data_IF_550633176661
#
_entry.id   IF_550633176661
#
_cell.length_a   1.000
_cell.length_b   1.000
_cell.length_c   1.000
_cell.angle_alpha   90.00
_cell.angle_beta   90.00
_cell.angle_gamma   90.00
#
_symmetry.space_group_name_H-M   'P 1'
#
loop_
_entity.id
_entity.type
_entity.pdbx_description
1 polymer ?
#
# COMPACT_ATOMS: atom_id res chain seq x y z
N UNK A 1 6.55 -4.36 -14.98
CA UNK A 1 7.41 -3.73 -14.05
C UNK A 1 7.07 -2.26 -14.40
N UNK A 2 7.63 -1.48 -15.73
CA UNK A 2 7.06 -0.08 -15.97
C UNK A 2 5.93 0.12 -15.29
N UNK A 3 5.16 -0.58 -15.94
CA UNK A 3 3.23 0.21 -15.47
C UNK A 3 3.36 0.21 -14.26
N UNK A 4 4.40 -0.32 -12.71
CA UNK A 4 3.76 -0.21 -11.80
C UNK A 4 4.69 1.25 -11.08
N UNK A 5 5.89 1.74 -11.96
CA UNK A 5 6.54 2.63 -11.45
C UNK A 5 5.43 4.08 -11.04
N UNK A 6 4.35 4.24 -11.49
CA UNK A 6 4.11 5.42 -11.03
C UNK A 6 3.37 5.57 -9.31
N UNK A 7 2.97 4.03 -9.32
CA UNK A 7 2.04 3.89 -7.97
C UNK A 7 3.23 3.76 -6.75
N UNK A 8 4.48 3.16 -7.39
CA UNK A 8 5.45 2.83 -6.05
C UNK A 8 6.44 4.56 -5.60
N UNK A 9 6.24 5.40 -7.08
CA UNK A 9 6.56 6.72 -6.91
C UNK A 9 5.78 7.50 -5.88
N UNK A 10 4.12 7.47 -6.27
CA UNK A 10 3.46 7.90 -5.57
C UNK A 10 3.39 7.86 -3.69
N UNK A 11 3.62 6.10 -3.77
CA UNK A 11 3.59 5.63 -2.22
C UNK A 11 4.66 6.20 -2.02
N UNK A 12 6.15 6.03 -2.18
CA UNK A 12 7.33 6.58 -1.67
C UNK A 12 7.14 8.19 -1.70
N UNK A 13 6.08 9.16 -2.19
CA UNK A 13 6.56 10.70 -1.85
C UNK A 13 5.48 10.70 -0.50
N UNK A 14 4.02 9.69 -0.55
CA UNK A 14 3.10 9.77 0.51
C UNK A 14 3.64 9.27 1.85
N UNK A 15 4.96 8.14 1.59
CA UNK A 15 5.76 7.71 2.96
C UNK A 15 6.69 8.39 3.53
N UNK A 16 6.89 9.24 2.38
CA UNK A 16 8.02 10.36 3.19
C UNK A 16 7.75 11.67 3.90
N UNK A 17 5.98 11.78 3.35
CA UNK A 17 5.33 13.02 4.23
C UNK A 17 4.94 12.37 5.45
N UNK A 18 4.57 11.07 5.95
CA UNK A 18 4.27 10.72 6.90
C UNK A 18 5.42 10.23 7.68
N UNK A 19 6.71 10.23 7.49
CA UNK A 19 7.58 9.65 7.70
C UNK A 19 7.78 7.98 8.35
N UNK A 20 6.61 7.06 7.41
CA UNK A 20 6.63 5.93 7.24
C UNK A 20 7.45 5.21 6.37
N UNK A 21 6.85 3.80 5.99
CA UNK A 21 7.49 3.03 5.19
C UNK A 21 6.99 3.22 4.23
N UNK A 22 6.54 2.67 3.02
CA UNK A 22 6.54 2.47 1.75
C UNK A 22 4.98 1.49 1.78
N UNK A 23 5.59 0.58 2.06
CA UNK A 23 4.39 -1.06 2.39
C UNK A 23 3.42 -0.18 3.72
N UNK A 24 3.54 0.26 4.65
CA UNK A 24 2.88 0.99 5.33
C UNK A 24 1.63 1.67 4.87
N UNK A 25 2.12 2.71 3.79
CA UNK A 25 1.13 3.42 3.23
C UNK A 25 0.19 2.59 2.12
N UNK A 26 0.91 1.74 1.67
CA UNK A 26 0.01 0.66 0.86
C UNK A 26 -0.92 -0.18 1.82
N UNK A 27 -0.27 -0.83 2.77
CA UNK A 27 -1.15 -0.84 3.87
C UNK A 27 -2.92 -0.51 4.15
N UNK A 28 -2.47 1.05 4.57
CA UNK A 28 -3.33 1.87 4.85
C UNK A 28 -4.51 1.94 3.87
N UNK A 29 -3.54 2.12 2.24
CA UNK A 29 -5.04 2.03 1.54
C UNK A 29 -5.79 1.08 1.07
N UNK A 30 -4.96 -0.07 1.30
CA UNK A 30 -6.15 -1.07 1.22
C UNK A 30 -7.27 -1.00 2.56
N UNK A 31 -6.97 -0.80 3.73
CA UNK A 31 -7.90 -0.84 5.31
C UNK A 31 -8.55 0.52 4.74
N UNK A 32 -8.60 1.41 3.96
CA UNK A 32 -9.01 2.84 3.80
C UNK A 32 -9.83 2.21 2.69
N UNK A 33 -10.05 1.25 1.53
CA UNK A 33 -10.95 0.32 0.86
C UNK A 33 -11.49 -0.55 1.04
N UNK A 34 -11.76 -0.73 2.68
CA UNK A 34 -12.18 -1.76 3.75
C UNK A 34 -11.85 -2.96 3.62
N UNK A 35 -10.61 -3.32 3.02
CA UNK A 35 -9.80 -4.65 3.20
C UNK A 35 -9.26 -4.84 4.13
N UNK A 36 -9.60 -5.91 5.03
CA UNK A 36 -8.68 -6.41 5.97
C UNK A 36 -7.44 -7.08 6.08
N UNK A 37 -6.03 -6.43 5.43
CA UNK A 37 -5.14 -7.56 4.95
C UNK A 37 -4.93 -8.25 6.12
N UNK A 38 -4.09 -9.12 5.41
CA UNK A 38 -3.73 -10.70 6.27
C UNK A 38 -2.02 -10.46 5.66
N UNK A 39 -1.08 -9.96 6.77
CA UNK A 39 0.59 -9.94 6.21
C UNK A 39 1.37 -11.02 6.72
N UNK A 40 2.52 -11.37 5.88
CA UNK A 40 3.34 -12.03 6.35
C UNK A 40 4.42 -11.48 6.89
N UNK A 41 5.35 -12.09 8.02
CA UNK A 41 6.19 -11.32 8.67
C UNK A 41 7.55 -12.03 8.34
N UNK A 42 8.75 -12.14 8.20
CA UNK A 42 10.08 -12.68 8.05
C UNK A 42 11.28 -11.67 8.72
N UNK A 43 10.96 -10.76 9.10
CA UNK A 43 11.92 -9.79 9.49
C UNK A 43 11.60 -9.30 10.88
N UNK A 44 11.80 -8.63 11.98
CA UNK A 44 11.00 -7.71 12.84
C UNK A 44 10.59 -6.58 12.63
N UNK A 45 11.44 -5.75 12.08
CA UNK A 45 11.27 -4.61 10.86
C UNK A 45 9.95 -4.58 10.33
N UNK A 46 9.48 -5.41 9.24
CA UNK A 46 8.22 -5.81 8.94
C UNK A 46 7.07 -5.65 9.97
N UNK A 47 7.42 -6.26 10.93
CA UNK A 47 6.12 -6.39 12.04
C UNK A 47 6.16 -4.71 12.65
N UNK A 48 7.13 -3.98 12.89
CA UNK A 48 6.94 -2.57 13.34
C UNK A 48 6.31 -1.77 12.12
N UNK A 49 6.51 -1.93 11.08
CA UNK A 49 6.25 -1.50 10.09
C UNK A 49 4.64 -1.35 9.57
N UNK A 50 4.53 -2.73 9.63
CA UNK A 50 3.08 -2.73 9.33
C UNK A 50 2.44 -2.54 10.65
N UNK A 51 2.83 -2.28 11.81
CA UNK A 51 2.30 -1.55 13.11
C UNK A 51 1.83 0.13 12.76
N UNK A 52 3.10 0.37 11.87
CA UNK A 52 2.68 1.67 11.71
C UNK A 52 1.77 1.95 10.58
N UNK A 53 0.57 1.35 10.13
CA UNK A 53 -0.09 1.68 9.66
C UNK A 53 -1.44 1.77 10.56
N UNK A 54 -1.31 1.92 11.59
CA UNK A 54 -2.34 1.57 12.93
C UNK A 54 -2.66 2.66 13.23
N UNK A 55 -4.24 3.18 13.58
CA UNK A 55 -3.80 4.57 14.55
C UNK A 55 -4.24 5.81 13.07
N UNK A 56 -3.92 5.32 12.25
CA UNK A 56 -4.43 6.43 11.38
C UNK A 56 -5.14 6.09 9.57
N UNK A 57 -5.61 7.27 9.32
CA UNK A 57 -5.98 7.14 7.87
C UNK A 57 -5.67 7.45 6.74
N UNK A 58 -5.40 7.52 5.55
CA UNK A 58 -4.82 8.46 4.47
C UNK A 58 -6.17 9.27 4.26
N UNK A 59 -6.01 10.59 3.85
CA UNK A 59 -7.14 11.64 3.39
C UNK A 59 -7.32 11.01 2.25
N UNK A 60 -8.97 11.37 1.84
CA UNK A 60 -9.58 10.88 0.76
C UNK A 60 -8.75 11.70 -0.48
N UNK A 61 -7.80 12.60 -0.52
CA UNK A 61 -6.91 13.04 -1.06
C UNK A 61 -6.15 12.52 -2.13
N UNK A 62 -5.21 11.96 -0.44
CA UNK A 62 -4.34 10.96 -0.50
C UNK A 62 -4.82 9.48 -1.59
N UNK A 63 -6.23 8.98 -1.11
CA UNK A 63 -6.58 7.98 -1.70
C UNK A 63 -6.89 7.93 -2.81
N UNK A 64 -7.23 9.54 -3.61
CA UNK A 64 -7.37 9.45 -4.86
C UNK A 64 -6.29 9.84 -5.87
N UNK A 65 -5.23 10.61 -5.35
CA UNK A 65 -4.02 9.87 -5.94
C UNK A 65 -3.14 9.19 -6.30
N UNK A 66 -3.18 7.96 -4.88
CA UNK A 66 -3.14 6.52 -5.00
C UNK A 66 -4.70 6.04 -6.55
N UNK A 67 -5.14 6.12 -6.43
CA UNK A 67 -5.95 5.43 -7.43
C UNK A 67 -5.81 6.10 -8.99
N UNK A 68 -5.44 7.28 -9.17
CA UNK A 68 -5.53 7.88 -10.03
C UNK A 68 -3.47 7.49 -11.12
N UNK A 69 -2.78 7.24 -10.09
CA UNK A 69 -1.51 6.23 -10.60
C UNK A 69 -1.63 4.60 -10.53
N UNK A 70 -3.09 4.19 -9.85
CA UNK A 70 -3.29 2.38 -9.80
C UNK A 70 -3.08 2.13 -11.31
N UNK A 71 -2.78 0.32 -10.88
CA UNK A 71 -3.09 -0.39 -12.60
C UNK A 71 -4.23 -1.42 -11.95
N UNK A 72 -5.17 -1.04 -13.14
CA UNK A 72 -6.57 -2.26 -12.87
C UNK A 72 -5.95 -3.79 -13.24
N UNK A 73 -5.66 -4.81 -12.89
CA UNK A 73 -5.11 -6.19 -13.05
C UNK A 73 -6.52 -6.53 -13.74
N UNK A 74 -6.11 -7.28 -15.04
CA UNK A 74 -6.97 -8.10 -15.59
C UNK A 74 -6.80 -9.60 -15.17
N UNK A 75 -7.54 -10.08 -13.85
CA UNK A 75 -7.21 -11.01 -13.02
C UNK A 75 -7.25 -12.34 -14.19
N UNK A 76 -6.56 -13.44 -14.54
CA UNK A 76 -6.32 -14.85 -14.83
C UNK A 76 -7.24 -15.30 -13.48
N UNK A 77 -8.17 -16.07 -13.32
CA UNK A 77 -8.98 -16.79 -12.20
C UNK A 77 -8.14 -17.74 -11.57
N UNK A 78 -6.76 -18.31 -11.47
CA UNK A 78 -6.39 -19.18 -11.53
C UNK A 78 -4.65 -19.20 -10.89
N UNK A 79 -4.34 -17.99 -10.61
CA UNK A 79 -2.98 -17.75 -10.21
C UNK A 79 -2.58 -16.12 -9.04
N UNK A 80 -2.38 -17.15 -7.90
CA UNK A 80 -1.86 -16.19 -6.77
C UNK A 80 -0.61 -17.28 -6.77
N UNK A 81 0.81 -16.82 -7.62
CA UNK A 81 1.68 -16.51 -7.06
C UNK A 81 2.17 -15.91 -5.87
N UNK A 82 2.36 -17.03 -4.25
CA UNK A 82 2.80 -16.35 -2.99
C UNK A 82 4.10 -16.01 -2.84
#
# INVERSE_FOLDING_TARGET
MEEIKPSLAMLKRIAKKHNISESAVALNYNMCKGITPVVGVRKPQQAEDNSKTLGWRLSNAEILEIDAVSFEGYATSLWQQG
#
